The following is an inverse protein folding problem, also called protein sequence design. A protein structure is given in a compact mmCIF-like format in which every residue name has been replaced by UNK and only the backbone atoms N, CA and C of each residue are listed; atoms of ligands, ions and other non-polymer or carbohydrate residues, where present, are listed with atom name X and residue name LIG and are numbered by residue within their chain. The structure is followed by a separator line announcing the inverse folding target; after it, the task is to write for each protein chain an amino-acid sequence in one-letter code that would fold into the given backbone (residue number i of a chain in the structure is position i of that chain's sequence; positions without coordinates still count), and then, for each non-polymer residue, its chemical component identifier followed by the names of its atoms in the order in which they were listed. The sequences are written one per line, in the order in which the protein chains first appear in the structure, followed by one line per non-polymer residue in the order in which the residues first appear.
data_IF_152752884225
#
_entry.id   IF_152752884225
#
_cell.length_a   1.000
_cell.length_b   1.000
_cell.length_c   1.000
_cell.angle_alpha   90.00
_cell.angle_beta   90.00
_cell.angle_gamma   90.00
#
_symmetry.space_group_name_H-M   'P 1'
#
loop_
_entity.id
_entity.type
_entity.pdbx_description
1 polymer ?
#
# COMPACT_ATOMS: atom_id res chain seq x y z
N UNK A 1 -11.28 19.05 -10.22
CA UNK A 1 -9.79 18.06 -10.13
C UNK A 1 -9.51 18.61 -11.48
N UNK A 2 -8.22 19.03 -11.89
CA UNK A 2 -7.55 18.46 -12.79
C UNK A 2 -7.56 17.71 -13.51
N UNK A 3 -7.27 17.41 -14.91
CA UNK A 3 -6.98 16.09 -15.51
C UNK A 3 -5.72 15.69 -15.40
N UNK A 4 -4.59 16.34 -14.55
CA UNK A 4 -3.66 16.49 -14.42
C UNK A 4 -3.48 15.10 -12.73
N UNK A 5 -4.66 15.77 -11.97
CA UNK A 5 -4.76 15.40 -10.74
C UNK A 5 -5.52 13.93 -10.50
N UNK A 6 -6.11 14.00 -11.54
CA UNK A 6 -7.08 12.68 -11.85
C UNK A 6 -5.97 11.44 -12.21
N UNK A 7 -5.45 11.59 -13.21
CA UNK A 7 -4.00 10.59 -13.43
C UNK A 7 -3.67 10.26 -12.38
N UNK A 8 -2.99 11.12 -11.45
CA UNK A 8 -2.08 11.13 -10.34
C UNK A 8 -3.06 10.47 -9.27
N UNK A 9 -4.14 10.68 -8.98
CA UNK A 9 -5.18 10.16 -8.03
C UNK A 9 -5.35 8.43 -8.64
N UNK A 10 -5.17 8.57 -9.98
CA UNK A 10 -5.96 7.08 -10.24
C UNK A 10 -4.47 6.04 -9.82
N UNK A 11 -3.38 6.72 -10.15
CA UNK A 11 -2.14 6.39 -10.08
C UNK A 11 -1.81 5.62 -8.62
N UNK A 12 -2.17 6.57 -7.94
CA UNK A 12 -2.05 6.52 -6.36
C UNK A 12 -2.61 5.13 -5.69
N UNK A 13 -4.30 5.59 -5.78
CA UNK A 13 -5.27 3.97 -5.62
C UNK A 13 -4.49 3.14 -6.54
N UNK A 14 -4.40 2.96 -7.70
CA UNK A 14 -3.68 1.71 -8.06
C UNK A 14 -2.79 1.20 -7.13
N UNK A 15 -1.80 1.77 -7.02
CA UNK A 15 -0.21 1.48 -5.94
C UNK A 15 -1.12 1.23 -4.60
N UNK A 16 -1.86 1.96 -4.31
CA UNK A 16 -2.31 1.73 -3.18
C UNK A 16 -2.85 0.56 -2.82
N UNK A 17 -3.30 -0.23 -3.76
CA UNK A 17 -4.52 -1.48 -4.05
C UNK A 17 -3.42 -2.71 -3.93
N UNK A 18 -2.16 -2.15 -4.81
CA UNK A 18 -1.25 -3.29 -4.74
C UNK A 18 -0.76 -3.58 -3.28
N UNK A 19 -0.02 -2.81 -2.72
CA UNK A 19 0.03 -2.38 -1.55
C UNK A 19 -0.87 -3.48 -0.03
N UNK A 20 -2.05 -3.20 -0.37
CA UNK A 20 -3.15 -4.01 0.65
C UNK A 20 -3.11 -5.07 0.22
N UNK A 21 -2.89 -5.57 -1.42
CA UNK A 21 -3.32 -6.90 -1.32
C UNK A 21 -1.65 -7.88 -0.81
N UNK A 22 -0.15 -7.08 -0.99
CA UNK A 22 0.50 -7.75 -0.69
C UNK A 22 0.93 -7.60 0.51
N UNK A 23 -0.08 -6.55 1.82
CA UNK A 23 -0.27 -6.79 2.53
C UNK A 23 -0.85 -8.59 3.52
N UNK A 24 -2.22 -7.96 2.74
CA UNK A 24 -3.02 -9.06 3.13
C UNK A 24 -2.56 -11.03 2.41
N UNK A 25 -1.61 -10.99 1.72
CA UNK A 25 -1.44 -12.44 1.15
C UNK A 25 -0.04 -12.41 2.18
N UNK A 26 0.53 -11.15 3.11
CA UNK A 26 1.98 -11.33 3.61
C UNK A 26 1.13 -11.68 5.11
N UNK A 27 0.57 -11.47 5.25
CA UNK A 27 -0.28 -11.26 6.73
C UNK A 27 -0.64 -13.09 6.48
N UNK A 28 -1.19 -13.63 5.16
CA UNK A 28 -1.69 -14.88 5.51
C UNK A 28 -0.39 -16.27 5.85
N UNK A 29 0.76 -15.80 5.04
CA UNK A 29 1.71 -16.60 4.96
C UNK A 29 2.43 -16.13 6.15
N UNK A 30 2.26 -15.17 7.44
CA UNK A 30 3.11 -15.04 8.40
C UNK A 30 2.05 -16.04 9.22
N UNK A 31 1.22 -16.14 8.82
CA UNK A 31 -0.09 -16.82 9.71
C UNK A 31 0.72 -18.41 9.87
N UNK A 32 0.58 -18.35 8.75
CA UNK A 32 1.03 -20.49 8.29
C UNK A 32 2.63 -20.74 8.53
N UNK A 33 3.37 -19.46 7.82
CA UNK A 33 4.70 -20.29 8.05
C UNK A 33 5.24 -19.58 8.90
N UNK A 34 4.73 -18.64 9.50
CA UNK A 34 5.65 -18.07 10.72
C UNK A 34 7.09 -17.08 10.73
N UNK A 35 6.40 -16.45 8.65
CA UNK A 35 7.93 -15.83 8.70
C UNK A 35 8.06 -14.26 8.66
N UNK A 36 9.17 -14.24 9.88
CA UNK A 36 9.85 -12.61 10.71
C UNK A 36 9.97 -11.72 9.77
N UNK A 37 10.53 -12.16 8.47
CA UNK A 37 11.24 -11.60 7.11
C UNK A 37 9.78 -10.85 6.32
N UNK A 38 8.51 -11.73 6.54
CA UNK A 38 7.86 -10.81 5.83
C UNK A 38 7.11 -9.93 6.78
N UNK A 39 7.25 -9.59 8.30
CA UNK A 39 6.67 -9.13 8.83
C UNK A 39 6.93 -7.32 8.73
N UNK A 40 8.62 -7.61 8.42
CA UNK A 40 9.37 -6.27 8.19
C UNK A 40 8.79 -5.47 6.72
N UNK A 41 8.81 -6.97 5.68
CA UNK A 41 8.16 -6.25 4.52
C UNK A 41 6.78 -5.58 4.40
N UNK A 42 5.74 -6.15 5.60
CA UNK A 42 4.33 -5.92 5.42
C UNK A 42 4.36 -4.07 6.64
N UNK A 43 5.79 -4.04 7.44
CA UNK A 43 5.54 -2.67 8.03
C UNK A 43 5.94 -1.79 6.88
N UNK A 44 6.78 -1.76 6.01
CA UNK A 44 7.11 -0.97 4.54
C UNK A 44 5.88 -0.32 3.82
N UNK A 45 5.16 -1.84 3.79
CA UNK A 45 4.18 -1.80 2.96
C UNK A 45 3.14 -0.83 3.54
N UNK A 46 3.00 -0.54 4.58
CA UNK A 46 1.99 -0.33 5.43
C UNK A 46 2.35 1.39 5.83
N UNK A 47 3.69 1.62 5.50
CA UNK A 47 4.23 3.12 5.94
C UNK A 47 4.00 3.74 4.26
N UNK A 48 4.35 2.86 3.29
CA UNK A 48 3.82 3.40 2.19
C UNK A 48 2.63 3.68 2.21
N UNK A 49 1.72 2.79 2.46
CA UNK A 49 0.21 3.11 1.57
C UNK A 49 -0.59 4.44 2.58
N UNK A 50 0.43 4.36 4.07
CA UNK A 50 -0.26 5.69 4.68
C UNK A 50 0.55 7.21 4.00
N UNK A 51 1.48 6.87 3.56
CA UNK A 51 2.43 8.44 2.61
C UNK A 51 1.12 8.35 1.45
N UNK A 52 1.10 7.42 0.45
CA UNK A 52 0.13 7.32 -0.86
C UNK A 52 -1.10 8.03 0.06
N UNK A 53 -2.21 7.65 1.32
CA UNK A 53 -3.00 8.68 1.79
C UNK A 53 -2.92 9.85 2.03
N UNK A 54 -1.73 10.14 2.35
CA UNK A 54 -1.44 11.65 2.43
C UNK A 54 -1.43 12.29 1.82
N UNK A 55 -0.40 12.20 0.97
CA UNK A 55 -0.50 12.43 -0.64
C UNK A 55 -1.81 12.24 -1.50
N UNK A 56 -2.65 11.95 -1.52
CA UNK A 56 -4.31 11.72 -1.78
C UNK A 56 -4.69 13.28 -1.04
N UNK A 57 -4.80 13.19 -0.40
CA UNK A 57 -5.12 13.66 0.72
C UNK A 57 -4.84 15.42 0.63
N UNK A 58 -3.49 15.46 -0.29
CA UNK A 58 -3.15 17.07 -0.41
C UNK A 58 -3.93 17.18 -1.76
N UNK A 59 -4.29 16.19 -2.66
CA UNK A 59 -5.02 16.92 -4.26
C UNK A 59 -6.02 17.36 -4.35
#
# INVERSE_FOLDING_TARGET
MTPHQISRYNALMKRREQLANFIYVSDFAIFVNNGILLDAAVEVAKKSINEIDNEIARL
#
